data_IF_131758342765
#
_entry.id   IF_131758342765
#
_cell.length_a   1.000
_cell.length_b   1.000
_cell.length_c   1.000
_cell.angle_alpha   90.00
_cell.angle_beta   90.00
_cell.angle_gamma   90.00
#
_symmetry.space_group_name_H-M   'P 1'
#
loop_
_entity.id
_entity.type
_entity.pdbx_description
1 polymer ?
#
# COMPACT_ATOMS: atom_id res chain seq x y z
N UNK A 1 33.57 -80.03 8.71
CA UNK A 1 33.39 -79.07 9.83
C UNK A 1 32.82 -77.35 9.98
N UNK A 2 31.74 -77.40 9.44
CA UNK A 2 31.25 -75.85 9.08
C UNK A 2 30.67 -75.45 10.92
N UNK A 3 30.82 -74.05 11.27
CA UNK A 3 30.53 -73.69 12.33
C UNK A 3 29.89 -72.39 11.92
N UNK A 4 28.54 -72.37 11.93
CA UNK A 4 27.42 -71.48 11.74
C UNK A 4 27.01 -70.13 13.14
N UNK A 5 28.00 -69.04 12.44
CA UNK A 5 27.72 -67.88 13.55
C UNK A 5 26.30 -67.17 13.35
N UNK A 6 25.47 -67.56 14.48
CA UNK A 6 23.87 -66.61 14.71
C UNK A 6 24.48 -65.37 14.65
N UNK A 7 24.25 -64.26 13.84
CA UNK A 7 24.14 -62.73 13.89
C UNK A 7 22.72 -62.30 14.59
N UNK A 8 23.09 -61.89 15.73
CA UNK A 8 22.33 -61.51 16.62
C UNK A 8 21.67 -59.94 16.41
N UNK A 9 20.61 -59.80 15.67
CA UNK A 9 19.79 -58.50 15.03
C UNK A 9 19.28 -57.38 16.26
N UNK A 10 20.04 -56.56 16.78
CA UNK A 10 19.54 -55.60 18.05
C UNK A 10 18.73 -54.97 17.76
N UNK A 11 17.54 -54.46 17.87
CA UNK A 11 15.97 -54.06 17.75
C UNK A 11 16.45 -52.48 18.53
N UNK A 12 16.92 -51.51 17.70
CA UNK A 12 17.22 -50.31 18.10
C UNK A 12 15.81 -49.50 18.82
N UNK A 13 15.26 -49.27 19.53
CA UNK A 13 13.77 -48.95 19.64
C UNK A 13 14.66 -47.34 19.55
N UNK A 14 14.46 -46.27 18.71
CA UNK A 14 13.71 -45.09 18.41
C UNK A 14 12.69 -44.42 19.35
N UNK A 15 13.37 -43.87 20.29
CA UNK A 15 11.69 -43.19 21.18
C UNK A 15 11.89 -42.10 20.35
N UNK A 16 10.96 -41.57 19.44
CA UNK A 16 10.70 -40.29 18.90
C UNK A 16 10.07 -39.25 19.92
N UNK A 17 10.47 -38.80 20.60
CA UNK A 17 10.21 -37.40 21.68
C UNK A 17 9.43 -36.47 20.99
N UNK A 18 8.02 -36.70 20.72
CA UNK A 18 7.17 -35.08 20.56
C UNK A 18 7.78 -34.27 21.50
N UNK A 19 8.27 -33.43 21.06
CA UNK A 19 8.60 -32.22 22.08
C UNK A 19 7.44 -31.40 21.06
N UNK A 20 6.00 -31.16 21.91
CA UNK A 20 5.08 -30.00 21.90
C UNK A 20 5.72 -28.61 22.01
N UNK A 21 6.41 -27.84 20.90
CA UNK A 21 6.64 -26.86 20.81
C UNK A 21 5.00 -25.96 20.92
N UNK A 22 4.73 -25.69 22.30
CA UNK A 22 3.99 -24.84 22.17
C UNK A 22 4.72 -23.74 21.57
N UNK A 23 4.32 -23.07 20.34
CA UNK A 23 4.39 -22.06 19.63
C UNK A 23 3.27 -21.28 19.88
N UNK A 24 3.75 -20.26 21.17
CA UNK A 24 2.89 -19.31 21.41
C UNK A 24 2.58 -18.53 20.17
N UNK A 25 1.13 -18.25 20.30
CA UNK A 25 0.37 -17.16 19.21
C UNK A 25 0.90 -16.06 19.70
N UNK A 26 1.65 -15.56 19.58
CA UNK A 26 2.27 -14.07 18.94
C UNK A 26 1.41 -13.90 18.00
N UNK A 27 0.45 -13.73 17.75
CA UNK A 27 -0.42 -12.71 17.13
C UNK A 27 0.55 -11.35 16.50
N UNK A 28 1.38 -11.79 15.27
CA UNK A 28 1.29 -10.74 14.89
C UNK A 28 0.46 -10.72 13.67
N UNK A 29 -0.36 -9.65 13.87
CA UNK A 29 -1.09 -8.89 13.17
C UNK A 29 -0.46 -8.20 11.51
N UNK A 30 0.49 -9.06 11.11
CA UNK A 30 0.86 -8.77 9.46
C UNK A 30 -0.34 -8.64 8.75
N UNK A 31 -0.32 -7.14 8.20
CA UNK A 31 -1.25 -7.09 7.25
C UNK A 31 -1.53 -7.81 6.23
N UNK A 32 -2.85 -8.49 5.84
CA UNK A 32 -3.02 -9.69 4.84
C UNK A 32 -2.71 -8.67 3.85
N UNK A 33 -1.52 -8.84 2.68
CA UNK A 33 -1.77 -8.40 1.41
C UNK A 33 -0.92 -9.64 0.61
N UNK A 34 -0.90 -9.46 -0.86
CA UNK A 34 -0.01 -10.73 -1.51
C UNK A 34 1.24 -10.39 -1.34
N UNK A 35 1.61 -11.42 -1.49
CA UNK A 35 3.49 -11.89 -1.02
C UNK A 35 4.29 -11.58 -2.27
N UNK A 36 3.21 -11.80 -3.30
CA UNK A 36 3.86 -12.52 -4.53
C UNK A 36 3.52 -11.53 -5.40
N UNK A 37 4.51 -10.83 -6.56
CA UNK A 37 3.75 -10.13 -7.80
C UNK A 37 2.35 -10.78 -7.97
N UNK A 38 1.64 -9.56 -8.51
CA UNK A 38 0.71 -10.23 -9.18
C UNK A 38 0.24 -8.96 -10.02
N UNK A 39 -0.57 -9.15 -11.16
CA UNK A 39 -0.75 -7.98 -12.49
C UNK A 39 -2.24 -7.83 -11.52
N UNK A 40 -2.59 -6.34 -12.26
CA UNK A 40 -4.21 -5.18 -11.36
C UNK A 40 -5.29 -6.59 -11.39
N UNK A 41 -5.67 -7.37 -12.46
CA UNK A 41 -6.38 -8.03 -12.88
C UNK A 41 -6.31 -9.41 -11.51
N UNK A 42 -5.14 -9.96 -11.73
CA UNK A 42 -4.97 -11.05 -10.75
C UNK A 42 -5.59 -10.15 -9.10
N UNK A 43 -5.17 -9.89 -8.53
CA UNK A 43 -5.52 -9.31 -7.42
C UNK A 43 -7.31 -8.62 -7.29
N UNK A 44 -7.54 -9.00 -8.38
CA UNK A 44 -9.30 -8.63 -8.35
C UNK A 44 -10.10 -9.66 -7.38
N UNK A 45 -9.47 -11.08 -7.73
CA UNK A 45 -10.25 -12.03 -6.24
C UNK A 45 -9.94 -11.73 -5.21
N UNK A 46 -9.05 -11.17 -5.10
CA UNK A 46 -8.22 -11.03 -3.92
C UNK A 46 -9.29 -9.74 -2.86
N UNK A 47 -8.99 -8.99 -3.56
CA UNK A 47 -9.42 -7.88 -3.48
C UNK A 47 -10.75 -7.92 -3.20
N UNK A 48 -11.91 -8.50 -3.64
CA UNK A 48 -13.30 -8.76 -3.56
C UNK A 48 -13.69 -9.81 -2.14
N UNK A 49 -12.78 -10.48 -1.67
CA UNK A 49 -12.51 -11.40 -0.72
C UNK A 49 -12.44 -10.14 0.60
N UNK A 50 -11.49 -9.19 0.59
CA UNK A 50 -10.73 -8.86 1.56
C UNK A 50 -11.09 -6.84 1.75
N UNK A 51 -11.86 -6.20 0.74
CA UNK A 51 -12.34 -5.00 0.97
C UNK A 51 -13.75 -5.22 2.09
N UNK A 52 -14.51 -5.94 1.98
CA UNK A 52 -15.43 -5.91 2.46
C UNK A 52 -15.36 -5.14 4.16
N UNK A 53 -14.37 -6.33 4.94
CA UNK A 53 -14.67 -6.30 6.37
C UNK A 53 -13.91 -4.75 6.71
N UNK A 54 -13.25 -4.24 5.85
CA UNK A 54 -12.83 -2.49 6.08
C UNK A 54 -13.43 -1.49 5.32
N UNK A 55 -14.73 -1.83 4.92
CA UNK A 55 -15.59 -0.89 4.14
C UNK A 55 -14.42 0.29 2.95
N UNK A 56 -13.81 -0.94 2.48
CA UNK A 56 -12.71 -0.12 1.22
C UNK A 56 -13.63 -0.59 -0.08
N UNK A 57 -13.65 0.02 -1.10
CA UNK A 57 -14.62 0.15 -2.25
C UNK A 57 -12.84 -0.76 -3.30
N UNK A 58 -13.96 -1.75 -3.41
CA UNK A 58 -13.14 -2.89 -3.93
C UNK A 58 -11.99 -2.28 -5.28
N UNK A 59 -12.62 -1.80 -5.96
CA UNK A 59 -11.57 -1.24 -7.22
C UNK A 59 -10.47 -0.34 -6.27
N UNK A 60 -10.56 0.45 -5.05
CA UNK A 60 -9.31 0.66 -4.33
C UNK A 60 -8.52 0.28 -3.64
N UNK A 61 -8.97 -0.63 -2.95
CA UNK A 61 -8.93 -1.91 -2.38
C UNK A 61 -7.53 -2.99 -3.58
N UNK A 62 -8.04 -3.10 -4.74
CA UNK A 62 -7.21 -3.53 -5.75
C UNK A 62 -5.85 -3.25 -5.80
N UNK A 63 -6.24 -1.61 -6.40
CA UNK A 63 -5.02 -0.54 -6.35
C UNK A 63 -3.76 -0.88 -5.02
N UNK A 64 -4.45 -0.63 -3.60
CA UNK A 64 -3.13 -0.68 -2.58
C UNK A 64 -2.86 -2.19 -2.59
N UNK A 65 -3.71 -3.39 -2.69
CA UNK A 65 -2.72 -4.57 -2.66
C UNK A 65 -1.62 -4.81 -4.02
N UNK A 66 -1.96 -4.21 -5.23
CA UNK A 66 -1.32 -4.23 -6.23
C UNK A 66 -0.10 -3.66 -6.05
N UNK A 67 -0.28 -1.94 -5.89
CA UNK A 67 1.18 -1.46 -5.48
C UNK A 67 2.11 -2.02 -4.23
N UNK A 68 1.66 -2.62 -3.12
CA UNK A 68 1.87 -2.77 -1.80
C UNK A 68 3.20 -4.44 -2.46
N UNK A 69 2.22 -5.16 -3.37
CA UNK A 69 2.81 -6.37 -3.79
C UNK A 69 3.78 -6.07 -4.87
N UNK A 70 3.95 -4.93 -5.81
CA UNK A 70 5.08 -4.03 -6.57
C UNK A 70 5.74 -3.84 -6.07
N UNK A 71 6.30 -3.19 -4.87
CA UNK A 71 6.70 -2.45 -3.46
C UNK A 71 7.74 -3.37 -3.06
N UNK A 72 6.67 -4.85 -3.22
CA UNK A 72 7.50 -6.04 -1.80
C UNK A 72 8.65 -6.68 -3.11
N UNK A 73 8.26 -7.06 -3.99
CA UNK A 73 9.56 -7.44 -5.08
C UNK A 73 10.31 -6.23 -5.39
N UNK A 74 10.46 -5.24 -4.86
CA UNK A 74 11.48 -4.25 -5.16
C UNK A 74 11.87 -4.06 -3.57
N UNK A 75 11.55 -5.27 -2.54
CA UNK A 75 12.18 -5.02 -1.64
C UNK A 75 11.95 -3.98 -0.26
N UNK A 76 10.88 -3.55 -0.45
CA UNK A 76 10.14 -2.79 0.32
C UNK A 76 8.80 -3.35 1.10
N UNK A 77 9.19 -3.31 2.63
CA UNK A 77 7.82 -4.00 3.45
C UNK A 77 7.24 -3.16 3.24
N UNK A 78 6.28 -2.35 2.71
CA UNK A 78 4.87 -1.44 3.06
C UNK A 78 3.75 -2.81 2.66
N UNK A 79 3.25 -2.27 3.27
CA UNK A 79 1.97 -3.07 3.51
C UNK A 79 0.48 -2.34 2.54
N UNK A 80 -0.59 -3.14 2.13
CA UNK A 80 -1.56 -2.23 1.66
C UNK A 80 -2.58 -1.48 2.58
N UNK A 81 -2.27 -2.02 4.03
CA UNK A 81 -2.93 -0.76 4.98
C UNK A 81 -3.16 0.71 5.51
N UNK A 82 -1.07 0.94 4.65
CA UNK A 82 -0.59 2.01 4.97
C UNK A 82 -1.47 2.60 3.96
N UNK A 83 -1.44 1.90 2.72
CA UNK A 83 -1.65 3.03 1.53
C UNK A 83 -3.05 3.21 1.62
N UNK A 84 -4.01 2.24 2.23
CA UNK A 84 -5.61 2.33 2.83
C UNK A 84 -6.03 3.74 3.53
N UNK A 85 -5.03 3.50 4.80
CA UNK A 85 -5.06 4.74 5.43
C UNK A 85 -4.78 6.10 4.74
N UNK A 86 -4.20 6.45 3.98
CA UNK A 86 -3.97 7.59 3.14
C UNK A 86 -4.62 7.86 2.18
N UNK A 87 -5.34 6.53 1.25
CA UNK A 87 -6.49 6.91 0.31
C UNK A 87 -7.63 7.37 0.88
N UNK A 88 -8.12 6.61 2.42
CA UNK A 88 -9.02 6.94 3.58
C UNK A 88 -8.93 8.41 3.87
N UNK A 89 -7.66 9.29 4.52
CA UNK A 89 -7.99 10.29 4.86
C UNK A 89 -7.59 11.12 3.48
N UNK A 90 -6.65 11.14 2.68
CA UNK A 90 -7.15 12.07 1.17
C UNK A 90 -8.08 12.42 0.80
N UNK A 91 -9.05 11.58 0.56
CA UNK A 91 -10.14 11.49 -0.47
C UNK A 91 -11.39 10.09 -0.30
N UNK A 92 -11.38 9.88 1.00
CA UNK A 92 -12.22 8.92 1.57
C UNK A 92 -12.23 7.52 -0.11
N UNK A 93 -10.82 7.19 -0.15
CA UNK A 93 -10.83 6.10 -1.24
C UNK A 93 -11.15 6.36 -2.68
N UNK A 94 -10.88 8.16 -2.41
CA UNK A 94 -10.99 8.38 -4.07
C UNK A 94 -13.14 8.88 -4.69
N UNK A 95 -13.65 8.76 -3.21
CA UNK A 95 -14.91 8.66 -3.06
C UNK A 95 -15.42 9.97 -2.07
N UNK A 96 -14.67 11.44 -2.62
CA UNK A 96 -15.44 12.61 -2.08
C UNK A 96 -15.67 13.99 -3.43
N UNK A 97 -16.22 14.87 -2.98
CA UNK A 97 -16.42 16.03 -4.16
C UNK A 97 -17.53 15.48 -4.90
N UNK A 98 -18.17 14.80 -4.80
CA UNK A 98 -18.88 13.75 -6.28
C UNK A 98 -18.11 12.89 -7.26
N UNK A 99 -16.60 12.88 -6.75
CA UNK A 99 -16.13 11.73 -7.76
C UNK A 99 -16.21 10.53 -6.91
N UNK A 100 -16.28 9.12 -7.94
CA UNK A 100 -15.85 7.96 -7.65
C UNK A 100 -14.88 7.48 -8.59
N UNK A 101 -14.43 6.78 -8.24
CA UNK A 101 -13.62 5.22 -9.14
C UNK A 101 -14.12 4.43 -10.08
N UNK A 102 -14.07 4.81 -10.91
CA UNK A 102 -14.73 3.94 -12.49
C UNK A 102 -13.76 2.62 -12.18
N UNK A 103 -14.38 1.65 -13.19
CA UNK A 103 -14.08 0.28 -13.02
C UNK A 103 -12.71 0.12 -14.18
N UNK A 104 -12.41 1.46 -14.52
CA UNK A 104 -10.61 1.51 -15.33
C UNK A 104 -10.08 2.27 -14.03
N UNK A 105 -10.56 2.36 -13.08
CA UNK A 105 -9.56 2.81 -11.92
C UNK A 105 -9.10 4.31 -12.11
N UNK A 106 -9.87 5.53 -12.76
CA UNK A 106 -9.68 6.37 -13.19
C UNK A 106 -11.50 7.25 -12.47
N UNK A 107 -10.89 8.45 -11.54
CA UNK A 107 -11.66 9.52 -11.45
C UNK A 107 -12.70 9.12 -11.84
N UNK A 108 -14.32 9.67 -11.83
CA UNK A 108 -14.99 10.08 -12.60
C UNK A 108 -15.35 11.74 -12.77
N UNK A 109 -14.48 12.60 -11.81
CA UNK A 109 -14.91 13.63 -11.29
C UNK A 109 -13.26 13.76 -11.05
N UNK A 110 -12.39 14.56 -11.72
CA UNK A 110 -10.80 14.98 -11.42
C UNK A 110 -10.95 15.28 -10.06
N UNK A 111 -10.04 14.71 -9.00
CA UNK A 111 -10.01 15.57 -7.42
C UNK A 111 -9.19 16.33 -7.45
N UNK A 112 -9.36 17.74 -6.79
CA UNK A 112 -8.62 18.95 -7.20
C UNK A 112 -8.87 19.73 -5.69
N UNK A 113 -8.19 19.94 -4.54
CA UNK A 113 -8.31 20.10 -3.66
C UNK A 113 -8.37 21.93 -3.45
N UNK A 114 -9.07 22.30 -4.11
CA UNK A 114 -9.04 24.26 -4.30
C UNK A 114 -9.50 25.12 -2.88
N UNK A 115 -9.94 24.26 -1.73
CA UNK A 115 -10.17 24.62 -0.75
C UNK A 115 -8.84 24.66 -0.23
N UNK A 116 -8.20 23.95 0.06
CA UNK A 116 -6.25 23.61 0.48
C UNK A 116 -5.57 24.85 0.01
N UNK A 117 -6.06 25.17 -1.41
CA UNK A 117 -5.01 25.82 -2.11
C UNK A 117 -5.25 27.84 -1.68
N UNK A 118 -7.07 27.81 -1.62
CA UNK A 118 -7.47 29.20 -0.79
C UNK A 118 -6.80 29.31 0.80
N UNK A 119 -6.27 28.43 0.98
CA UNK A 119 -6.03 28.48 2.49
C UNK A 119 -4.52 29.13 2.50
N UNK A 120 -3.66 27.86 1.63
CA UNK A 120 -2.74 27.75 2.52
C UNK A 120 -1.96 27.88 0.31
N UNK A 121 -1.54 28.82 -0.44
CA UNK A 121 -1.31 28.73 -2.26
C UNK A 121 -0.13 28.46 -1.53
N UNK A 122 0.28 27.71 -2.36
CA UNK A 122 2.10 27.51 -3.04
C UNK A 122 1.83 27.97 -4.42
N UNK A 123 2.63 28.40 -4.92
CA UNK A 123 3.27 29.07 -6.02
C UNK A 123 3.40 27.84 -7.34
N UNK A 124 2.52 27.75 -8.60
CA UNK A 124 2.82 27.19 -9.53
C UNK A 124 4.51 26.82 -9.97
N UNK A 125 4.80 25.15 -10.00
CA UNK A 125 5.58 24.64 -10.38
C UNK A 125 5.72 23.72 -11.80
N UNK A 126 4.48 23.80 -11.83
CA UNK A 126 4.28 22.85 -13.27
C UNK A 126 3.85 23.94 -14.77
N UNK A 127 3.29 24.82 -14.61
CA UNK A 127 2.56 25.79 -15.52
C UNK A 127 1.44 25.06 -15.38
N UNK A 128 0.20 24.64 -14.90
CA UNK A 128 -0.53 23.69 -14.94
C UNK A 128 -0.59 22.48 -15.48
N UNK A 129 0.52 21.78 -15.45
CA UNK A 129 0.14 20.88 -16.86
C UNK A 129 -0.59 19.50 -16.20
N UNK A 130 -0.13 19.88 -14.79
CA UNK A 130 -0.58 18.03 -14.30
C UNK A 130 -1.73 18.19 -13.46
N UNK A 131 -1.85 19.49 -12.77
CA UNK A 131 -3.41 20.12 -11.99
C UNK A 131 -4.42 20.96 -12.38
N UNK A 132 -4.08 21.53 -14.20
CA UNK A 132 -5.14 22.44 -14.59
C UNK A 132 -4.52 24.11 -14.11
N UNK A 133 -4.08 24.13 -12.79
CA UNK A 133 -3.79 25.63 -12.60
C UNK A 133 -2.51 26.26 -12.94
N UNK A 134 -2.45 27.15 -13.60
CA UNK A 134 -0.77 28.07 -14.30
C UNK A 134 -1.02 29.04 -12.47
N UNK A 135 -1.67 29.39 -11.76
CA UNK A 135 -1.23 30.28 -11.14
C UNK A 135 -0.69 29.67 -9.63
N UNK A 136 -1.52 28.68 -9.36
CA UNK A 136 -0.84 27.72 -8.15
C UNK A 136 -0.76 26.40 -8.22
N UNK A 137 0.07 25.25 -7.47
CA UNK A 137 -0.04 23.98 -7.37
C UNK A 137 -1.40 23.55 -6.74
N UNK A 138 -2.30 23.00 -7.16
CA UNK A 138 -3.24 22.19 -6.40
C UNK A 138 -3.11 20.43 -6.43
N UNK A 139 -2.93 20.55 -5.42
CA UNK A 139 -2.96 18.80 -5.01
C UNK A 139 -4.07 17.69 -5.96
N UNK A 140 -3.54 17.00 -6.44
CA UNK A 140 -4.19 16.00 -7.62
C UNK A 140 -4.57 14.80 -6.95
N UNK A 141 -5.31 14.30 -7.80
CA UNK A 141 -5.91 12.44 -7.92
C UNK A 141 -6.39 11.98 -5.98
N UNK A 142 -6.76 11.12 -6.17
CA UNK A 142 -7.29 10.13 -5.22
C UNK A 142 -6.27 10.44 -3.90
N UNK A 143 -4.90 10.41 -3.92
CA UNK A 143 -3.95 10.30 -2.71
C UNK A 143 -3.76 12.03 -2.68
N UNK A 144 -4.07 13.17 -3.24
CA UNK A 144 -4.14 14.65 -3.36
C UNK A 144 -2.83 14.56 -3.51
N UNK A 145 -1.88 14.26 -4.59
CA UNK A 145 -0.38 14.55 -4.82
C UNK A 145 0.27 15.94 -5.17
N UNK A 146 0.92 16.66 -4.10
CA UNK A 146 1.31 18.15 -5.01
C UNK A 146 2.08 17.47 -6.68
N UNK A 147 1.58 18.70 -7.30
CA UNK A 147 2.98 18.46 -8.99
C UNK A 147 3.98 18.25 -8.60
N UNK A 148 4.42 19.44 -7.80
CA UNK A 148 6.01 18.90 -7.65
C UNK A 148 6.40 17.75 -7.01
N UNK A 149 5.78 16.94 -6.35
CA UNK A 149 6.12 15.51 -6.30
C UNK A 149 5.94 14.49 -7.00
N UNK A 150 4.30 14.49 -7.55
CA UNK A 150 4.09 14.20 -8.85
C UNK A 150 5.25 13.96 -9.92
N UNK A 151 5.77 14.95 -10.14
CA UNK A 151 6.97 14.86 -11.50
C UNK A 151 8.39 14.19 -10.50
N UNK A 152 8.54 14.46 -9.27
CA UNK A 152 9.30 13.31 -8.99
C UNK A 152 9.71 12.11 -8.70
N UNK A 153 7.97 11.78 -8.78
CA UNK A 153 7.68 9.83 -8.14
C UNK A 153 7.03 9.73 -8.76
N UNK A 154 6.56 10.29 -9.63
CA UNK A 154 5.37 9.76 -10.87
C UNK A 154 5.83 7.90 -11.15
N UNK A 155 5.35 6.76 -10.96
CA UNK A 155 5.00 5.85 -11.26
C UNK A 155 3.31 5.53 -12.55
N UNK A 156 3.65 5.17 -13.19
CA UNK A 156 2.24 4.10 -14.71
C UNK A 156 2.80 2.32 -14.19
N UNK A 157 1.05 2.12 -13.66
CA UNK A 157 1.06 0.63 -13.67
C UNK A 157 1.41 -0.01 -15.08
N UNK A 158 0.82 0.31 -15.91
CA UNK A 158 1.08 0.03 -17.26
C UNK A 158 2.67 0.55 -17.68
N UNK A 159 3.72 -0.57 -17.89
CA UNK A 159 4.83 -0.42 -18.87
C UNK A 159 4.77 0.72 -19.79
N UNK A 160 5.90 1.39 -19.81
CA UNK A 160 6.08 2.39 -20.84
C UNK A 160 4.59 3.99 -21.20
N UNK A 161 3.52 3.57 -20.51
CA UNK A 161 2.34 4.33 -20.45
C UNK A 161 2.96 5.76 -19.52
N UNK A 162 2.28 6.98 -19.84
CA UNK A 162 2.56 7.86 -18.89
C UNK A 162 1.54 7.89 -17.28
N UNK A 163 2.09 8.44 -16.94
CA UNK A 163 1.22 8.18 -15.56
C UNK A 163 0.16 8.96 -15.61
N UNK A 164 -0.83 8.65 -14.56
CA UNK A 164 -2.44 9.72 -14.77
C UNK A 164 -2.38 9.55 -13.32
N UNK A 165 -2.86 10.69 -12.68
CA UNK A 165 -2.60 11.53 -11.35
C UNK A 165 -4.18 10.69 -10.94
N UNK A 166 -5.24 11.06 -11.91
CA UNK A 166 -6.35 10.58 -11.64
C UNK A 166 -7.08 9.27 -11.62
N UNK A 167 -5.83 8.34 -11.72
CA UNK A 167 -5.83 6.90 -11.64
C UNK A 167 -5.40 6.55 -10.26
N UNK A 168 -6.28 5.85 -9.34
CA UNK A 168 -6.21 5.00 -8.33
C UNK A 168 -5.08 4.24 -8.53
N UNK A 169 -4.96 3.27 -9.87
CA UNK A 169 -3.46 2.47 -9.75
C UNK A 169 -2.09 3.54 -9.84
N UNK A 170 -2.17 4.47 -10.99
CA UNK A 170 -0.86 5.14 -10.98
C UNK A 170 -0.66 5.97 -9.26
N UNK A 171 -1.59 6.61 -9.02
CA UNK A 171 -1.46 7.06 -7.45
C UNK A 171 -0.66 6.57 -6.70
N UNK A 172 -1.65 5.11 -6.35
CA UNK A 172 -1.55 4.53 -5.44
C UNK A 172 0.41 3.56 -5.25
N UNK A 173 0.39 3.43 -6.51
CA UNK A 173 1.39 3.38 -6.94
C UNK A 173 2.94 4.51 -6.95
N UNK A 174 2.74 5.33 -7.03
CA UNK A 174 3.23 6.82 -7.01
C UNK A 174 3.50 7.04 -5.46
N UNK A 175 2.55 7.25 -4.71
CA UNK A 175 2.85 7.11 -3.15
C UNK A 175 3.92 6.00 -2.58
N UNK A 176 3.73 4.93 -2.51
CA UNK A 176 4.01 3.66 -2.28
C UNK A 176 5.67 3.16 -2.76
N UNK A 177 6.01 4.09 -3.93
CA UNK A 177 7.20 4.33 -4.37
C UNK A 177 8.01 5.85 -3.02
N UNK A 178 7.25 6.74 -3.39
CA UNK A 178 7.39 7.50 -2.55
C UNK A 178 8.02 7.57 -1.04
N UNK A 179 6.82 6.40 -0.68
CA UNK A 179 6.68 5.86 1.23
C UNK A 179 7.84 4.78 1.19
N UNK A 180 8.26 4.00 0.18
CA UNK A 180 9.67 3.12 -0.16
C UNK A 180 11.22 3.88 -0.05
N UNK A 181 11.35 4.74 -0.45
CA UNK A 181 12.36 5.76 -0.61
C UNK A 181 12.54 6.47 0.60
N UNK A 182 11.77 6.63 1.41
CA UNK A 182 11.38 7.56 2.96
C UNK A 182 12.40 6.55 3.71
N UNK A 183 12.69 5.34 4.01
CA UNK A 183 12.90 5.03 5.12
C UNK A 183 12.55 3.33 5.33
N UNK A 184 12.87 2.66 6.24
CA UNK A 184 12.60 1.50 6.98
C UNK A 184 11.14 1.67 7.27
N UNK A 185 10.11 0.74 6.38
CA UNK A 185 8.41 0.71 7.29
C UNK A 185 8.59 -0.16 8.29
N UNK A 186 8.98 -1.03 8.75
CA UNK A 186 9.61 -2.24 9.50
C UNK A 186 9.24 -1.47 11.08
N UNK A 187 9.74 -0.62 11.09
CA UNK A 187 10.01 0.23 12.35
C UNK A 187 8.60 1.29 12.49
N UNK A 188 8.02 1.43 13.52
CA UNK A 188 7.32 2.49 13.68
C UNK A 188 8.01 3.87 13.64
N UNK A 189 9.33 3.99 13.92
CA UNK A 189 9.98 5.39 13.76
C UNK A 189 10.18 5.70 12.43
N UNK A 190 10.77 4.79 11.39
CA UNK A 190 10.89 4.51 9.60
C UNK A 190 9.71 4.77 9.05
N UNK A 191 8.29 4.10 10.10
CA UNK A 191 6.61 4.44 8.84
C UNK A 191 6.95 5.93 9.23
N UNK A 192 7.15 6.54 10.57
CA UNK A 192 6.20 7.92 10.89
C UNK A 192 6.91 8.83 10.35
N UNK A 193 8.06 8.79 9.84
CA UNK A 193 9.05 9.21 8.58
C UNK A 193 8.78 9.70 7.74
N UNK A 194 8.43 8.57 7.09
CA UNK A 194 7.61 8.63 5.71
C UNK A 194 6.45 8.86 5.38
N UNK A 195 5.61 8.95 6.34
CA UNK A 195 4.84 9.28 6.32
C UNK A 195 4.45 11.33 6.72
N UNK A 196 5.27 11.86 7.21
CA UNK A 196 5.47 13.22 7.70
C UNK A 196 6.44 13.58 6.09
N UNK A 197 7.12 12.61 4.89
CA UNK A 197 7.40 13.14 3.94
C UNK A 197 6.15 13.37 3.02
N UNK A 198 5.11 12.21 3.13
CA UNK A 198 4.17 12.76 2.49
C UNK A 198 3.29 13.98 3.37
N UNK A 199 3.20 13.93 4.07
CA UNK A 199 2.45 15.68 4.79
C UNK A 199 2.80 15.66 6.53
N UNK A 200 3.41 16.60 6.72
CA UNK A 200 4.25 16.96 8.06
C UNK A 200 2.93 17.07 8.96
N UNK A 201 1.86 17.15 8.45
CA UNK A 201 0.51 17.58 10.07
C UNK A 201 0.89 16.33 10.76
N UNK A 202 0.94 16.73 11.92
CA UNK A 202 0.67 15.69 13.20
C UNK A 202 -0.82 15.40 13.08
N UNK A 203 -1.49 15.71 12.79
CA UNK A 203 -2.84 15.68 12.83
C UNK A 203 -3.24 14.69 11.69
N UNK A 204 -2.61 14.94 10.34
CA UNK A 204 -2.60 13.83 9.57
C UNK A 204 -2.12 12.54 9.57
N UNK A 205 -0.68 12.18 10.26
CA UNK A 205 0.17 11.30 10.61
C UNK A 205 -0.46 10.84 11.96
N UNK A 206 -1.37 11.23 12.94
CA UNK A 206 -2.04 10.52 13.72
C UNK A 206 -3.60 9.92 12.91
N UNK A 207 -4.03 10.61 12.21
CA UNK A 207 -5.56 9.72 11.47
C UNK A 207 -4.81 8.79 10.63
N UNK A 208 -3.66 8.78 9.76
CA UNK A 208 -3.19 7.82 8.70
C UNK A 208 -2.77 6.66 9.81
N UNK A 209 -1.96 6.84 11.20
CA UNK A 209 -1.71 6.02 12.07
C UNK A 209 -3.00 5.01 12.73
N UNK A 210 -3.72 5.67 12.98
CA UNK A 210 -4.99 4.94 13.83
C UNK A 210 -5.88 4.43 12.38
N UNK A 211 -6.04 4.96 11.01
CA UNK A 211 -6.49 4.56 10.06
C UNK A 211 -5.94 2.91 9.70
N UNK A 212 -4.58 3.17 9.57
CA UNK A 212 -3.23 2.10 9.50
C UNK A 212 -3.60 0.45 10.66
N UNK A 213 -3.54 0.86 11.65
CA UNK A 213 -3.65 0.43 12.52
C UNK A 213 -5.33 -0.57 12.53
N UNK A 214 -6.14 0.41 12.31
CA UNK A 214 -7.77 -0.44 12.20
C UNK A 214 -7.71 -1.40 10.96
N UNK A 215 -6.97 -0.87 9.50
CA UNK A 215 -7.31 -1.70 8.40
C UNK A 215 -5.96 -3.17 9.06
N UNK A 216 -5.35 -2.84 9.81
CA UNK A 216 -4.23 -4.12 10.01
C UNK A 216 -4.67 -5.40 11.20
N UNK A 217 -5.87 -4.93 11.37
CA UNK A 217 -6.71 -6.38 12.15
C UNK A 217 -7.43 -7.49 11.48
#
# INVERSE_FOLDING_TARGET
MAKRSYATVGFVALIVGLSMWAAGCADRLEPSHPKTYLEIDQVKEWSESHAPPYSIPERSMRAYAYAASKMSQEGCTLGWPTLAALGSVFSNHGFTHGSEIGENGVSTVPLRDLDLVKLNPVADTDQGRIDGNPEHDIPVGPFQIMPSRWEQFEKAVEPGTTANPDSIDDSALTVAHQLCIGGDLNSSEGWDTAIKNIDADPEFVKKGHAKAKEYSR
#
